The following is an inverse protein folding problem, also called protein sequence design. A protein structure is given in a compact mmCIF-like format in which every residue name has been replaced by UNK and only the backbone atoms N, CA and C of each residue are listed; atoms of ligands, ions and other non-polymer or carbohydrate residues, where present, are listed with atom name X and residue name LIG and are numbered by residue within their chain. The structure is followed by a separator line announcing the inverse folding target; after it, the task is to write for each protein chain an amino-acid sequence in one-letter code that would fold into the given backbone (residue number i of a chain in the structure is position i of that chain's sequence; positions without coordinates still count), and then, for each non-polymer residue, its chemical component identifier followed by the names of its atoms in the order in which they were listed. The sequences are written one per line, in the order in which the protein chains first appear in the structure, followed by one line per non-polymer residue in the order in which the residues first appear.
data_IF_503985043796
#
_entry.id   IF_503985043796
#
_cell.length_a   1.000
_cell.length_b   1.000
_cell.length_c   1.000
_cell.angle_alpha   90.00
_cell.angle_beta   90.00
_cell.angle_gamma   90.00
#
_symmetry.space_group_name_H-M   'P 1'
#
loop_
_entity.id
_entity.type
_entity.pdbx_description
1 polymer ?
#
# COMPACT_ATOMS: atom_id res chain seq x y z
N UNK A 1 15.24 -2.19 -2.22
CA UNK A 1 14.96 -0.68 -1.98
C UNK A 1 13.49 -0.41 -2.60
N UNK A 2 13.35 0.09 -1.93
CA UNK A 2 11.95 0.97 -2.32
C UNK A 2 11.89 2.55 -2.31
N UNK A 3 12.48 3.80 -3.48
CA UNK A 3 12.52 4.61 -3.55
C UNK A 3 14.18 4.99 -3.06
N UNK A 4 14.78 3.86 -2.92
CA UNK A 4 16.45 4.46 -2.42
C UNK A 4 16.09 4.21 -0.75
N UNK A 5 14.97 3.89 -0.39
CA UNK A 5 14.54 3.89 1.22
C UNK A 5 14.87 2.25 1.63
N UNK A 6 15.68 1.78 2.49
CA UNK A 6 15.97 0.64 2.98
C UNK A 6 14.79 0.00 4.07
N UNK A 7 13.70 0.09 3.26
CA UNK A 7 12.16 -0.08 4.20
C UNK A 7 12.26 -1.87 4.56
N UNK A 8 12.00 -2.19 5.96
CA UNK A 8 12.00 -3.32 6.28
C UNK A 8 10.26 -3.49 6.06
N UNK A 9 9.77 -2.92 6.10
CA UNK A 9 8.20 -3.14 6.59
C UNK A 9 7.31 -1.88 5.49
N UNK A 10 7.00 -2.74 4.16
CA UNK A 10 6.10 -1.59 2.82
C UNK A 10 4.58 -1.96 3.29
N UNK A 11 3.92 -1.38 2.89
CA UNK A 11 2.77 -1.15 2.99
C UNK A 11 1.69 -0.72 1.49
N UNK A 12 0.93 -1.20 0.79
CA UNK A 12 -0.04 -1.02 -0.16
C UNK A 12 -1.31 -0.87 -0.07
N UNK A 13 -1.96 0.13 -0.23
CA UNK A 13 -3.67 -0.08 -0.91
C UNK A 13 -3.94 -0.42 -2.36
N UNK A 14 -4.47 -1.41 -2.39
CA UNK A 14 -5.11 -1.48 -3.79
C UNK A 14 -6.59 -1.53 -3.99
N UNK A 15 -7.30 -0.98 -5.53
CA UNK A 15 -8.01 -0.77 -5.24
C UNK A 15 -8.63 -1.72 -7.31
N UNK A 16 -9.77 -2.38 -6.81
CA UNK A 16 -10.33 -3.04 -8.14
C UNK A 16 -10.01 -2.17 -9.67
N UNK A 17 -9.83 -3.04 -9.94
CA UNK A 17 -9.46 -2.64 -11.86
C UNK A 17 -8.36 -1.70 -11.85
N UNK A 18 -7.07 -1.75 -10.39
CA UNK A 18 -5.86 -1.17 -10.36
C UNK A 18 -4.91 -1.97 -10.97
N UNK A 19 -3.89 -1.45 -11.11
CA UNK A 19 -2.47 -1.96 -12.02
C UNK A 19 -1.82 -3.00 -10.66
N UNK A 20 -1.10 -4.06 -11.11
CA UNK A 20 -0.49 -4.65 -10.05
C UNK A 20 0.93 -4.16 -10.27
N UNK A 21 1.66 -3.52 -11.32
CA UNK A 21 2.55 -3.40 -11.99
C UNK A 21 3.72 -2.49 -10.20
N UNK A 22 2.96 -1.59 -10.04
CA UNK A 22 3.59 -0.69 -8.72
C UNK A 22 3.70 -2.30 -6.99
N UNK A 23 2.74 -2.99 -7.32
CA UNK A 23 2.26 -4.23 -6.16
C UNK A 23 3.79 -5.15 -6.58
N UNK A 24 4.01 -5.70 -7.71
CA UNK A 24 5.44 -6.59 -8.64
C UNK A 24 6.50 -5.93 -7.59
N UNK A 25 6.52 -4.44 -8.63
CA UNK A 25 8.17 -3.67 -7.87
C UNK A 25 7.86 -3.78 -6.45
N UNK A 26 7.40 -3.66 -5.30
CA UNK A 26 6.81 -3.35 -4.23
C UNK A 26 7.21 -4.69 -3.65
N UNK A 27 6.83 -5.97 -4.04
CA UNK A 27 7.33 -6.99 -3.67
C UNK A 27 8.78 -7.53 -4.09
N UNK A 28 9.35 -6.89 -4.68
CA UNK A 28 10.72 -7.10 -5.65
C UNK A 28 11.72 -5.93 -4.59
N UNK A 29 11.00 -5.26 -4.24
CA UNK A 29 11.88 -4.35 -3.08
C UNK A 29 11.45 -4.67 -1.97
N UNK A 30 10.90 -5.11 -0.91
CA UNK A 30 10.87 -5.93 -0.19
C UNK A 30 11.77 -7.21 0.44
N UNK A 31 12.32 -7.98 -0.85
CA UNK A 31 12.41 -9.06 -1.01
C UNK A 31 14.16 -8.29 -0.91
N UNK A 32 14.35 -7.65 -2.15
CA UNK A 32 16.46 -7.02 -2.15
C UNK A 32 16.25 -6.16 -0.90
N UNK A 33 15.62 -6.09 0.36
CA UNK A 33 15.54 -5.12 1.79
C UNK A 33 15.84 -6.55 2.53
N UNK A 34 15.07 -7.70 2.43
CA UNK A 34 14.83 -8.51 3.16
C UNK A 34 13.91 -7.90 4.02
N UNK A 35 12.74 -7.25 3.74
CA UNK A 35 11.63 -6.86 4.44
C UNK A 35 10.61 -7.35 3.72
N UNK A 36 9.34 -7.46 4.20
CA UNK A 36 7.91 -7.68 4.09
C UNK A 36 7.34 -6.74 3.40
N UNK A 37 6.01 -7.26 2.09
CA UNK A 37 5.00 -6.33 1.83
C UNK A 37 3.64 -6.94 2.04
N UNK A 38 2.99 -5.79 2.34
CA UNK A 38 1.66 -6.07 2.68
C UNK A 38 0.89 -5.42 1.82
N UNK A 39 0.26 -5.75 1.00
CA UNK A 39 -1.36 -5.11 0.02
C UNK A 39 -3.05 -5.28 0.79
N UNK A 40 -3.37 -4.38 0.75
CA UNK A 40 -4.62 -4.34 2.21
C UNK A 40 -5.89 -3.85 0.92
N UNK A 41 -6.99 -4.99 0.67
CA UNK A 41 -7.43 -4.64 -0.13
C UNK A 41 -9.20 -4.85 0.08
N UNK A 42 -10.28 -3.88 -0.12
CA UNK A 42 -11.44 -3.81 1.01
C UNK A 42 -12.19 -4.89 1.03
N UNK A 43 -12.20 -6.00 -0.01
CA UNK A 43 -13.01 -6.97 0.21
C UNK A 43 -12.62 -8.21 -0.60
N UNK A 44 -12.98 -9.85 0.15
CA UNK A 44 -12.27 -11.12 -0.90
C UNK A 44 -12.66 -11.23 -2.25
N UNK A 45 -13.46 -10.35 -2.95
CA UNK A 45 -13.30 -10.29 -4.41
C UNK A 45 -12.32 -9.38 -4.46
N UNK A 46 -12.16 -7.80 -4.07
CA UNK A 46 -11.21 -7.40 -4.56
C UNK A 46 -9.48 -8.13 -4.21
N UNK A 47 -9.60 -8.84 -3.54
CA UNK A 47 -8.54 -10.10 -2.96
C UNK A 47 -8.25 -11.12 -4.42
N UNK A 48 -9.51 -12.04 -4.78
CA UNK A 48 -9.84 -12.20 -5.63
C UNK A 48 -8.94 -12.02 -6.99
N UNK A 49 -9.54 -10.61 -7.39
CA UNK A 49 -9.18 -10.11 -8.60
C UNK A 49 -7.65 -10.17 -8.46
N UNK A 50 -7.20 -9.10 -7.31
CA UNK A 50 -5.57 -8.78 -7.20
C UNK A 50 -4.70 -9.85 -7.51
N UNK A 51 -5.03 -11.36 -7.03
CA UNK A 51 -4.15 -11.89 -6.79
C UNK A 51 -4.38 -12.83 -8.03
N UNK A 52 -5.47 -13.28 -9.23
CA UNK A 52 -5.68 -13.00 -10.56
C UNK A 52 -4.86 -12.25 -11.07
N UNK A 53 -4.72 -11.16 -11.21
CA UNK A 53 -4.20 -9.99 -12.15
C UNK A 53 -3.11 -10.12 -11.69
N UNK A 54 -1.93 -10.09 -10.50
CA UNK A 54 -0.44 -10.39 -9.77
C UNK A 54 -0.25 -12.22 -11.15
N UNK A 55 -1.41 -13.35 -10.91
CA UNK A 55 -0.50 -14.27 -11.38
C UNK A 55 -0.42 -14.32 -13.03
N UNK A 56 -1.41 -13.28 -13.38
CA UNK A 56 -1.41 -13.43 -15.29
C UNK A 56 -0.18 -12.47 -15.45
N UNK A 57 0.50 -11.55 -14.55
CA UNK A 57 1.09 -10.49 -14.62
C UNK A 57 3.09 -11.62 -14.54
N UNK A 58 2.96 -12.41 -13.94
CA UNK A 58 3.74 -13.27 -13.64
C UNK A 58 4.46 -12.96 -12.04
N UNK A 59 3.92 -12.26 -11.33
CA UNK A 59 4.22 -11.57 -9.93
C UNK A 59 3.69 -12.63 -8.94
N UNK A 60 4.16 -12.71 -7.82
CA UNK A 60 3.75 -13.45 -6.52
C UNK A 60 3.63 -12.13 -5.69
N UNK A 61 2.19 -12.70 -4.85
CA UNK A 61 1.64 -11.97 -3.62
C UNK A 61 2.82 -12.46 -2.50
N UNK A 62 3.24 -11.48 -1.44
CA UNK A 62 4.02 -11.86 -0.33
C UNK A 62 2.32 -12.10 1.21
N UNK A 63 1.77 -10.78 1.17
CA UNK A 63 0.50 -10.83 2.48
C UNK A 63 -0.47 -9.98 1.59
N UNK A 64 -1.52 -10.78 1.71
CA UNK A 64 -3.11 -9.48 1.49
C UNK A 64 -3.62 -9.73 2.38
N UNK A 65 -4.01 -8.60 2.75
CA UNK A 65 -5.27 -8.30 4.14
C UNK A 65 -6.64 -8.16 3.40
N UNK A 66 -7.37 -8.45 3.90
CA UNK A 66 -8.61 -8.18 3.26
C UNK A 66 -9.12 -7.62 4.83
N UNK A 67 -9.88 -5.72 4.18
CA UNK A 67 -10.15 -4.92 5.52
C UNK A 67 -10.21 -3.78 5.36
N UNK A 68 -11.03 -2.49 5.64
CA UNK A 68 -10.98 -1.31 5.28
C UNK A 68 -9.30 -1.09 6.04
N UNK A 69 -9.08 0.41 4.69
CA UNK A 69 -7.77 0.47 5.01
C UNK A 69 -7.63 1.29 6.41
N UNK A 70 -8.35 2.17 6.66
CA UNK A 70 -8.12 2.82 8.24
C UNK A 70 -8.19 1.77 9.30
N UNK A 71 -8.76 0.77 9.03
CA UNK A 71 -8.25 -0.16 10.28
C UNK A 71 -7.42 -1.47 10.11
N UNK A 72 -7.01 -1.38 9.18
CA UNK A 72 -5.96 -2.24 9.12
C UNK A 72 -4.39 -1.56 9.17
N UNK A 73 -4.42 -0.37 8.89
CA UNK A 73 -3.37 0.48 9.26
C UNK A 73 -3.31 0.88 10.55
N UNK A 74 -4.41 0.62 11.30
CA UNK A 74 -4.65 1.14 13.38
C UNK A 74 -3.82 -0.44 14.10
N UNK A 75 -3.65 -1.33 13.30
CA UNK A 75 -3.54 -2.56 13.66
C UNK A 75 -2.44 -3.20 12.92
N UNK A 76 -1.18 -2.13 12.55
CA UNK A 76 0.11 -2.35 11.62
C UNK A 76 1.16 -1.46 12.50
N UNK A 77 1.88 -1.74 12.74
CA UNK A 77 3.08 -0.91 13.36
C UNK A 77 4.70 -0.98 12.91
N UNK A 78 5.53 0.53 12.70
CA UNK A 78 6.63 0.22 11.75
C UNK A 78 6.29 0.45 10.43
N UNK A 79 5.75 1.17 10.18
CA UNK A 79 5.87 1.36 8.57
C UNK A 79 6.65 1.72 8.20
N UNK A 80 7.58 1.44 7.62
CA UNK A 80 8.65 2.00 6.64
C UNK A 80 8.56 2.94 5.18
N UNK A 81 7.10 2.44 4.65
CA UNK A 81 6.73 2.71 3.26
C UNK A 81 5.84 2.06 3.06
N UNK A 82 4.47 2.94 2.79
CA UNK A 82 3.52 3.20 2.97
C UNK A 82 2.65 4.09 1.02
N UNK A 83 2.16 2.98 0.27
CA UNK A 83 1.77 3.38 -0.76
C UNK A 83 0.08 3.39 -0.68
N UNK A 84 -0.37 4.83 -0.80
CA UNK A 84 -1.92 4.69 -0.96
C UNK A 84 -2.78 4.70 -2.56
N UNK A 85 -3.94 4.31 -2.78
CA UNK A 85 -4.29 4.64 -3.69
C UNK A 85 -5.42 5.82 -3.23
N UNK A 86 -5.41 7.29 -4.52
CA UNK A 86 -5.97 8.22 -3.98
C UNK A 86 -7.25 8.53 -4.51
N UNK A 87 -7.80 7.47 -5.42
CA UNK A 87 -8.94 7.05 -5.56
C UNK A 87 -10.18 6.48 -4.91
N UNK A 88 -9.47 6.01 -3.86
CA UNK A 88 -10.15 5.76 -2.37
C UNK A 88 -10.78 6.69 -1.63
N UNK A 89 -12.30 6.65 -1.15
CA UNK A 89 -12.28 7.56 -0.28
C UNK A 89 -11.56 7.59 0.86
N UNK A 90 -11.16 6.52 1.71
CA UNK A 90 -10.50 6.23 3.01
C UNK A 90 -8.99 6.72 2.64
N UNK A 91 -8.19 6.64 1.84
CA UNK A 91 -6.98 7.01 1.74
C UNK A 91 -6.34 8.17 2.35
N UNK A 92 -7.24 9.00 2.54
CA UNK A 92 -6.57 10.13 3.82
C UNK A 92 -6.73 9.76 5.84
N UNK A 93 -7.21 8.95 5.64
CA UNK A 93 -7.77 8.03 6.63
C UNK A 93 -6.42 6.66 7.39
N UNK A 94 -6.06 6.40 5.90
CA UNK A 94 -5.78 5.06 6.48
C UNK A 94 -4.17 5.58 6.44
N UNK A 95 -3.51 7.00 5.80
CA UNK A 95 -2.40 7.71 5.78
C UNK A 95 -2.54 8.58 6.49
N UNK A 96 -2.99 8.61 7.58
CA UNK A 96 -3.49 9.35 9.02
C UNK A 96 -3.69 8.14 10.27
N UNK A 97 -4.11 6.87 9.97
CA UNK A 97 -4.23 5.81 11.11
C UNK A 97 -2.39 4.87 10.73
N UNK A 98 -1.87 5.08 10.12
CA UNK A 98 -0.70 4.73 9.81
C UNK A 98 0.52 4.92 11.00
N UNK A 99 0.85 3.74 11.63
CA UNK A 99 2.11 3.65 12.79
C UNK A 99 3.25 3.92 12.07
N UNK A 100 3.99 4.95 12.06
CA UNK A 100 5.39 4.97 11.10
C UNK A 100 6.41 4.72 11.79
N UNK A 101 7.21 4.19 11.77
CA UNK A 101 8.74 3.78 11.61
C UNK A 101 9.03 4.97 12.90
N UNK A 102 9.75 4.76 14.16
CA UNK A 102 11.27 5.63 14.40
C UNK A 102 11.63 5.90 13.72
N UNK A 103 12.13 5.28 12.53
CA UNK A 103 13.44 5.43 11.80
C UNK A 103 13.02 6.46 10.44
N UNK A 104 11.84 7.17 10.55
CA UNK A 104 11.14 7.27 9.57
C UNK A 104 10.14 6.78 8.44
N UNK A 105 9.65 7.57 7.65
CA UNK A 105 9.07 6.47 6.39
C UNK A 105 8.32 7.51 5.27
N UNK A 106 8.31 6.82 4.16
CA UNK A 106 7.88 7.34 2.98
C UNK A 106 6.70 6.68 2.67
N UNK A 107 5.71 7.83 2.54
CA UNK A 107 4.64 7.54 2.02
C UNK A 107 4.01 8.50 0.87
N UNK A 108 3.34 7.70 0.20
CA UNK A 108 3.10 7.59 -1.29
C UNK A 108 1.91 7.80 -1.80
N UNK A 109 1.06 8.55 -2.68
CA UNK A 109 -0.09 9.00 -3.24
C UNK A 109 -0.01 8.16 -4.40
N UNK A 110 -0.45 7.57 -5.05
CA UNK A 110 -0.89 7.24 -6.54
C UNK A 110 -1.95 7.89 -6.75
N UNK A 111 -2.14 7.98 -8.04
CA UNK A 111 -3.56 8.54 -8.34
C UNK A 111 -3.98 9.93 -7.92
N UNK A 112 -2.85 10.56 -7.36
CA UNK A 112 -3.11 12.28 -6.46
C UNK A 112 -3.70 13.27 -7.08
N UNK A 113 -3.55 13.02 -9.01
CA UNK A 113 -4.88 13.85 -9.83
C UNK A 113 -6.22 13.64 -9.76
N UNK A 114 -6.46 12.57 -8.65
CA UNK A 114 -7.91 12.63 -8.71
C UNK A 114 -8.26 13.87 -7.63
N UNK A 115 -9.54 14.41 -7.92
CA UNK A 115 -10.43 15.36 -7.16
C UNK A 115 -10.19 15.10 -5.55
N UNK A 116 -10.11 14.14 -5.28
CA UNK A 116 -10.26 13.78 -3.84
C UNK A 116 -9.02 13.67 -3.32
N UNK A 117 -7.60 13.68 -4.01
CA UNK A 117 -6.73 14.17 -3.58
C UNK A 117 -6.20 15.14 -3.87
N UNK A 118 -6.77 16.17 -4.41
CA UNK A 118 -6.49 17.81 -4.32
C UNK A 118 -7.01 18.49 -3.43
N UNK A 119 -7.90 17.73 -2.84
CA UNK A 119 -8.52 18.87 -1.63
C UNK A 119 -7.27 18.12 -0.08
N UNK A 120 -6.81 17.54 -0.35
CA UNK A 120 -5.83 16.79 0.59
C UNK A 120 -4.90 17.21 1.16
N UNK A 121 -4.74 17.92 2.63
CA UNK A 121 -3.79 18.51 3.39
C UNK A 121 -3.16 17.80 4.75
N UNK A 122 -2.12 17.17 4.07
CA UNK A 122 -0.95 16.94 5.86
C UNK A 122 -0.97 17.81 6.82
N UNK A 123 -1.76 17.44 7.63
CA UNK A 123 -1.79 18.33 9.13
C UNK A 123 -1.33 17.47 9.78
N UNK A 124 0.22 17.74 10.16
CA UNK A 124 0.84 17.25 11.58
C UNK A 124 0.41 17.33 12.75
#
# INVERSE_FOLDING_TARGET
MAAGWNAKFIVETWSRGGPVATSIGLAVASRHSGGRHVCVVPDENSRSEYLQALRQAGGAANQVVVGEAEEVMQGLEGIDFLVVDSRRKDFARALRAAKLSGRGAVLVCKNASSKQAASFRWRR
#
